data_IF_363368706769
#
_entry.id   IF_363368706769
#
_cell.length_a   1.000
_cell.length_b   1.000
_cell.length_c   1.000
_cell.angle_alpha   90.00
_cell.angle_beta   90.00
_cell.angle_gamma   90.00
#
_symmetry.space_group_name_H-M   'P 1'
#
loop_
_entity.id
_entity.type
_entity.pdbx_description
1 polymer ?
#
# COMPACT_ATOMS: atom_id res chain seq x y z
N UNK A 1 -7.93 10.29 -3.29
CA UNK A 1 -8.46 9.19 -3.41
C UNK A 1 -8.24 7.87 -2.38
N UNK A 2 -9.25 7.14 -2.21
CA UNK A 2 -8.59 5.89 -1.11
C UNK A 2 -8.20 4.80 -1.92
N UNK A 3 -6.76 4.62 -1.55
CA UNK A 3 -6.16 3.62 -2.17
C UNK A 3 -5.96 2.58 -1.15
N UNK A 4 -6.35 1.42 -2.07
CA UNK A 4 -5.69 -0.18 -0.58
C UNK A 4 -4.81 -0.47 -0.96
N UNK A 5 -4.29 -1.25 -0.21
CA UNK A 5 -2.55 -2.02 -0.35
C UNK A 5 -3.19 -3.33 0.41
N UNK A 6 -3.66 -4.70 -0.10
CA UNK A 6 -3.65 -6.17 0.50
C UNK A 6 -2.76 -6.72 0.64
N UNK A 7 -2.51 -7.33 2.03
CA UNK A 7 -1.82 -8.70 1.73
C UNK A 7 -1.48 -9.81 0.18
N UNK A 8 -0.26 -9.98 -0.12
CA UNK A 8 -0.68 -10.67 -1.30
C UNK A 8 -0.50 -12.02 -0.43
N UNK A 9 -1.61 -13.20 -0.96
CA UNK A 9 -1.93 -14.38 -0.28
C UNK A 9 -1.34 -15.33 -1.12
N UNK A 10 -0.70 -15.18 -2.12
CA UNK A 10 -0.02 -16.75 -2.80
C UNK A 10 1.24 -16.84 -2.36
N UNK A 11 1.53 -18.30 -2.47
CA UNK A 11 2.24 -18.84 -1.57
C UNK A 11 3.65 -18.53 -2.29
N UNK A 12 4.44 -18.30 -1.08
CA UNK A 12 6.00 -17.65 -1.64
C UNK A 12 5.82 -16.46 -2.12
N UNK A 13 4.93 -16.09 -2.01
CA UNK A 13 4.68 -14.55 -2.48
C UNK A 13 5.12 -13.08 -0.89
N UNK A 14 6.18 -12.23 -1.43
CA UNK A 14 6.53 -11.25 0.35
C UNK A 14 6.62 -10.66 -0.29
N UNK A 15 6.35 -9.89 -1.36
CA UNK A 15 6.08 -8.22 -1.68
C UNK A 15 4.97 -7.96 -1.28
N UNK A 16 5.02 -6.48 -1.14
CA UNK A 16 3.99 -5.73 -1.08
C UNK A 16 3.93 -4.72 -2.17
N UNK A 17 2.35 -4.65 -1.96
CA UNK A 17 1.80 -3.60 -3.29
C UNK A 17 2.93 -2.11 -3.31
N UNK A 18 3.19 -1.77 -2.24
CA UNK A 18 3.63 -0.41 -1.96
C UNK A 18 4.62 -0.44 -0.85
N UNK A 19 5.84 0.73 -1.20
CA UNK A 19 7.14 0.64 0.10
C UNK A 19 6.24 1.82 1.15
N UNK A 20 6.87 1.99 2.61
CA UNK A 20 6.31 3.00 3.54
C UNK A 20 6.47 4.30 2.63
N UNK A 21 7.55 4.59 2.43
CA UNK A 21 7.77 5.69 1.41
C UNK A 21 7.23 5.91 0.39
N UNK A 22 6.64 5.32 -0.28
CA UNK A 22 4.84 5.53 -1.50
C UNK A 22 4.23 5.95 -0.64
N UNK A 23 3.65 5.39 0.39
CA UNK A 23 2.20 5.36 1.29
C UNK A 23 2.49 7.02 2.02
N UNK A 24 3.78 7.15 2.18
CA UNK A 24 3.82 8.84 2.57
C UNK A 24 4.08 9.88 1.75
N UNK A 25 4.03 9.59 0.57
CA UNK A 25 3.70 9.89 -0.46
C UNK A 25 2.57 10.55 -1.02
N UNK A 26 2.37 9.59 -1.21
CA UNK A 26 0.31 9.57 -1.17
C UNK A 26 -0.91 10.49 -0.12
N UNK A 27 -0.29 9.91 0.91
CA UNK A 27 -0.82 10.45 2.21
C UNK A 27 -0.22 11.89 2.22
N UNK A 28 0.64 12.57 1.92
CA UNK A 28 0.87 13.75 1.76
C UNK A 28 0.61 14.59 0.62
N UNK A 29 0.04 13.91 -0.46
CA UNK A 29 -0.64 14.47 -1.32
C UNK A 29 -1.99 14.26 -1.44
N UNK A 30 -2.78 14.04 -0.09
CA UNK A 30 -4.39 13.91 0.45
C UNK A 30 -4.98 12.85 -0.26
N UNK A 31 -4.31 11.33 -0.42
CA UNK A 31 -4.94 10.40 -0.67
C UNK A 31 -4.78 9.67 0.32
N UNK A 32 -6.39 9.17 1.00
CA UNK A 32 -6.42 8.20 2.09
C UNK A 32 -5.78 6.41 1.52
N UNK A 33 -5.04 6.23 2.61
CA UNK A 33 -4.24 4.41 2.10
C UNK A 33 -4.35 3.97 2.86
N UNK A 34 -4.98 2.93 2.85
CA UNK A 34 -5.08 1.66 3.73
C UNK A 34 -4.55 0.34 3.39
N UNK A 35 -4.11 -0.31 4.33
CA UNK A 35 -3.35 -1.43 4.00
C UNK A 35 -3.63 -2.51 5.01
N UNK A 36 -3.59 -3.58 4.58
CA UNK A 36 -3.98 -4.86 5.05
C UNK A 36 -3.01 -5.79 5.56
#
# INVERSE_FOLDING_TARGET
MQIGIPTEIKKHEHRVGMTPSGVSELTTQGHGVHVQ
#
